data_IF_893104874823
#
_entry.id   IF_893104874823
#
_cell.length_a   1.000
_cell.length_b   1.000
_cell.length_c   1.000
_cell.angle_alpha   90.00
_cell.angle_beta   90.00
_cell.angle_gamma   90.00
#
_symmetry.space_group_name_H-M   'P 1'
#
loop_
_entity.id
_entity.type
_entity.pdbx_description
1 polymer ?
#
# COMPACT_ATOMS: atom_id res chain seq x y z
N UNK A 1 -2.31 7.43 -10.48
CA UNK A 1 -2.96 7.92 -9.35
C UNK A 1 -2.33 8.38 -8.06
N UNK A 2 -0.79 8.81 -8.19
CA UNK A 2 0.09 9.87 -7.21
C UNK A 2 -0.30 11.07 -7.47
N UNK A 3 -1.09 11.88 -8.33
CA UNK A 3 -1.78 12.90 -8.18
C UNK A 3 -2.91 13.25 -6.95
N UNK A 4 -3.53 11.58 -6.44
CA UNK A 4 -4.67 12.02 -5.41
C UNK A 4 -4.17 11.14 -4.08
N UNK A 5 -2.45 11.20 -3.78
CA UNK A 5 -1.83 10.64 -2.75
C UNK A 5 -1.64 9.31 -2.32
N UNK A 6 -1.34 8.68 -3.39
CA UNK A 6 -0.97 7.32 -3.84
C UNK A 6 0.17 7.60 -4.03
N UNK A 7 1.14 6.43 -3.34
CA UNK A 7 2.87 6.65 -3.61
C UNK A 7 3.09 5.23 -4.76
N UNK A 8 4.25 5.22 -5.13
CA UNK A 8 4.70 4.34 -6.32
C UNK A 8 5.69 3.38 -5.89
N UNK A 9 5.98 4.25 -4.21
CA UNK A 9 7.35 3.63 -3.42
C UNK A 9 6.96 3.18 -2.15
N UNK A 10 7.50 2.75 -1.52
CA UNK A 10 7.57 1.93 -0.08
C UNK A 10 8.97 1.96 0.24
N UNK A 11 9.22 2.22 1.54
CA UNK A 11 10.32 2.90 1.96
C UNK A 11 10.31 1.49 3.80
N UNK A 12 11.39 0.35 3.66
CA UNK A 12 11.66 -0.81 4.45
C UNK A 12 11.71 0.18 5.92
N UNK A 13 11.96 -0.54 6.89
CA UNK A 13 12.61 0.01 8.08
C UNK A 13 14.16 -0.38 8.19
N UNK A 14 14.76 -0.28 7.45
CA UNK A 14 15.92 0.12 6.90
C UNK A 14 16.44 1.10 5.87
N UNK A 15 15.08 1.91 6.24
CA UNK A 15 15.27 3.27 4.78
C UNK A 15 15.46 3.03 3.89
N UNK A 16 15.13 1.61 2.73
CA UNK A 16 15.59 1.71 1.82
C UNK A 16 14.09 1.45 0.91
N UNK A 17 14.50 2.54 0.14
CA UNK A 17 12.71 2.38 -0.92
C UNK A 17 12.97 1.09 -1.87
N UNK A 18 11.95 1.02 -1.84
CA UNK A 18 11.05 0.04 -3.02
C UNK A 18 10.14 0.96 -4.22
N UNK A 19 10.31 0.33 -5.38
CA UNK A 19 8.94 0.80 -6.52
C UNK A 19 8.05 -0.03 -6.72
N UNK A 20 6.86 0.50 -6.32
CA UNK A 20 6.01 -0.82 -6.85
C UNK A 20 5.71 -0.99 -8.19
N UNK A 21 5.37 -2.50 -8.54
CA UNK A 21 4.75 -2.41 -9.87
C UNK A 21 4.06 -1.13 -10.73
N UNK A 22 4.15 -1.48 -11.90
CA UNK A 22 2.97 -0.33 -12.52
C UNK A 22 1.66 -0.36 -12.27
N UNK A 23 1.15 -1.42 -11.80
CA UNK A 23 -0.64 -1.06 -11.18
C UNK A 23 -0.33 -1.72 -10.30
N UNK A 24 0.67 -1.17 -9.59
CA UNK A 24 0.39 -0.89 -7.64
C UNK A 24 0.23 0.31 -7.20
N UNK A 25 -0.46 0.73 -6.13
CA UNK A 25 0.06 1.75 -5.57
C UNK A 25 -0.01 1.82 -4.05
N UNK A 26 0.35 2.34 -3.02
CA UNK A 26 -0.11 2.60 -1.48
C UNK A 26 -0.34 3.64 -0.86
N UNK A 27 -1.79 3.62 -0.30
CA UNK A 27 -2.02 4.69 0.82
C UNK A 27 -1.70 4.43 2.00
N UNK A 28 -1.11 5.62 2.66
CA UNK A 28 -1.15 5.68 3.64
C UNK A 28 -2.05 6.35 4.40
N UNK A 29 -3.08 6.02 5.48
CA UNK A 29 -4.28 6.41 6.19
C UNK A 29 -4.83 5.76 7.57
N UNK A 30 -5.12 6.42 7.92
CA UNK A 30 -5.86 5.93 9.26
C UNK A 30 -7.35 6.03 9.17
N UNK A 31 -7.41 4.67 8.25
CA UNK A 31 -8.79 4.42 7.16
C UNK A 31 -8.79 3.19 7.04
N UNK A 32 -9.94 2.34 6.79
CA UNK A 32 -10.54 1.10 6.50
C UNK A 32 -9.95 1.28 5.21
N UNK A 33 -10.11 -0.43 4.28
CA UNK A 33 -9.97 -0.89 3.18
C UNK A 33 -10.98 -0.23 2.37
N UNK A 34 -12.15 -0.78 2.73
CA UNK A 34 -13.53 0.38 2.08
C UNK A 34 -13.32 1.76 1.75
N UNK A 35 -12.93 2.46 2.56
CA UNK A 35 -12.61 4.11 2.81
C UNK A 35 -11.34 4.19 1.31
N UNK A 36 -10.36 3.23 1.80
CA UNK A 36 -9.27 3.19 0.76
C UNK A 36 -9.49 2.61 -0.59
N UNK A 37 -10.61 1.76 -1.08
CA UNK A 37 -11.19 1.67 -2.05
C UNK A 37 -11.95 2.77 -3.13
N UNK A 38 -12.65 3.34 -2.02
CA UNK A 38 -13.51 4.62 -2.14
C UNK A 38 -12.11 5.47 -2.77
N UNK A 39 -11.18 6.20 -1.79
CA UNK A 39 -10.53 6.82 -2.57
C UNK A 39 -9.82 6.84 -4.14
N UNK A 40 -9.64 5.20 -4.74
CA UNK A 40 -8.65 4.63 -5.42
C UNK A 40 -10.25 4.92 -6.43
N UNK A 41 -11.17 4.40 -6.57
CA UNK A 41 -12.51 4.79 -7.63
C UNK A 41 -12.42 6.26 -7.83
N UNK A 42 -12.34 7.20 -6.63
CA UNK A 42 -12.22 8.39 -7.34
C UNK A 42 -10.95 8.84 -8.27
N UNK A 43 -10.01 8.30 -7.79
CA UNK A 43 -8.86 8.75 -8.06
C UNK A 43 -8.48 8.08 -9.98
N UNK A 44 -9.08 6.76 -9.51
CA UNK A 44 -9.26 6.15 -10.82
C UNK A 44 -10.32 6.76 -12.28
N UNK A 45 -11.21 7.50 -11.56
CA UNK A 45 -12.49 7.79 -12.56
C UNK A 45 -11.70 9.03 -13.31
N UNK A 46 -10.62 10.12 -12.75
CA UNK A 46 -9.98 10.83 -12.75
C UNK A 46 -9.27 10.92 -14.46
N UNK A 47 -8.99 9.31 -14.51
CA UNK A 47 -7.54 8.80 -15.52
C UNK A 47 -8.65 8.77 -16.64
N UNK A 48 -10.36 8.82 -16.76
CA UNK A 48 -10.68 8.29 -18.18
C UNK A 48 -10.51 7.26 -18.91
N UNK A 49 -9.54 5.91 -18.24
CA UNK A 49 -9.36 4.96 -18.93
C UNK A 49 -10.64 3.84 -18.04
N UNK A 50 -10.57 2.80 -18.57
CA UNK A 50 -11.50 1.56 -17.84
C UNK A 50 -10.47 1.19 -16.99
N UNK A 51 -11.18 0.98 -15.62
CA UNK A 51 -10.07 0.43 -14.74
C UNK A 51 -11.02 -0.84 -13.75
N UNK A 52 -10.27 -1.63 -12.86
CA UNK A 52 -10.66 -2.57 -11.99
C UNK A 52 -10.01 -2.40 -11.04
N UNK A 53 -10.01 -2.29 -9.42
CA UNK A 53 -9.49 -2.24 -8.29
C UNK A 53 -9.67 -2.92 -7.05
N UNK A 54 -8.82 -3.53 -6.58
CA UNK A 54 -8.43 -4.63 -5.26
C UNK A 54 -8.08 -3.75 -4.77
N UNK A 55 -8.27 -3.41 -3.40
CA UNK A 55 -7.72 -2.84 -2.32
C UNK A 55 -7.71 -4.16 -1.17
N UNK A 56 -6.32 -4.03 -0.85
CA UNK A 56 -5.88 -4.72 0.53
C UNK A 56 -5.27 -3.82 1.44
N UNK A 57 -5.68 -4.66 2.63
CA UNK A 57 -4.59 -4.06 3.83
C UNK A 57 -3.40 -4.91 3.80
N UNK A 58 -2.16 -3.76 4.10
CA UNK A 58 -0.99 -3.97 4.51
C UNK A 58 -0.72 -4.11 5.84
N UNK A 59 -0.34 -4.94 6.43
CA UNK A 59 -0.32 -5.03 8.36
C UNK A 59 1.16 -5.73 8.44
N UNK A 60 1.88 -4.45 8.66
CA UNK A 60 3.27 -5.83 9.13
C UNK A 60 3.11 -6.53 10.42
N UNK A 61 3.63 -7.36 9.99
CA UNK A 61 3.37 -8.36 10.86
C UNK A 61 4.85 -8.82 11.62
N UNK A 62 4.98 -8.01 12.52
CA UNK A 62 6.51 -8.09 12.55
C UNK A 62 6.58 -8.88 14.01
N UNK A 63 7.23 -10.00 14.23
CA UNK A 63 6.34 -11.05 15.30
C UNK A 63 7.20 -12.30 15.29
N UNK A 64 8.37 -12.55 14.43
CA UNK A 64 9.33 -14.01 15.56
C UNK A 64 10.13 -13.48 16.31
N UNK A 65 9.67 -13.67 17.42
CA UNK A 65 10.61 -13.81 18.40
C UNK A 65 11.37 -15.35 18.12
N UNK A 66 12.37 -15.43 17.36
CA UNK A 66 13.03 -16.12 17.63
C UNK A 66 14.14 -16.24 18.96
N UNK A 67 13.34 -16.84 20.32
CA UNK A 67 14.19 -17.07 21.10
C UNK A 67 15.40 -17.32 20.98
N UNK A 68 17.08 -17.21 21.15
CA UNK A 68 18.11 -17.86 21.00
C UNK A 68 17.54 -19.16 22.29
N UNK A 69 17.79 -20.30 21.53
CA UNK A 69 18.16 -21.61 22.12
C UNK A 69 19.12 -21.44 23.01
N UNK A 70 19.51 -21.16 23.78
CA UNK A 70 20.36 -21.30 25.15
C UNK A 70 20.77 -23.19 25.07
N UNK A 71 22.24 -23.38 24.45
CA UNK A 71 22.37 -24.82 24.68
C UNK A 71 22.73 -25.39 26.76
#
# INVERSE_FOLDING_TARGET
MQKQGFSKTIIDDDNKEFHLPTAEYIKECDCDVEKVLSFANNAASKTKVKYSIIAVEYVDFLGYQLNPVEK
#
